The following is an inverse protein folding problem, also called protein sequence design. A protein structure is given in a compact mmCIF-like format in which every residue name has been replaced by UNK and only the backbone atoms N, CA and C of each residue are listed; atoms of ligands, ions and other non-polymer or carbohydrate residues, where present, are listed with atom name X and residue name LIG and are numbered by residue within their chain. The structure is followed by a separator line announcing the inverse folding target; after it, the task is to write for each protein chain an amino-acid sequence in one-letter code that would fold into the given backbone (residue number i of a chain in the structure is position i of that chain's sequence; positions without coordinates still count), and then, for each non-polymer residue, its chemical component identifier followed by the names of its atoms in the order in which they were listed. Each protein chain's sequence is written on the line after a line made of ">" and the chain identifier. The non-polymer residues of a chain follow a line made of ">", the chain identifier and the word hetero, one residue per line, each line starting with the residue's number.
data_IF_604669718911
#
_entry.id   IF_604669718911
#
_cell.length_a   1.000
_cell.length_b   1.000
_cell.length_c   1.000
_cell.angle_alpha   90.00
_cell.angle_beta   90.00
_cell.angle_gamma   90.00
#
_symmetry.space_group_name_H-M   'P 1'
#
loop_
_entity.id
_entity.type
_entity.pdbx_description
1 polymer ?
#
# COMPACT_ATOMS: atom_id res chain seq x y z
N UNK A 1 -32.66 10.51 -38.26
CA UNK A 1 -31.56 9.49 -38.10
C UNK A 1 -30.44 9.56 -37.05
N UNK A 2 -30.02 10.59 -37.17
CA UNK A 2 -28.65 10.58 -36.56
C UNK A 2 -28.94 10.55 -34.28
N UNK A 3 -30.04 11.42 -34.27
CA UNK A 3 -30.48 12.02 -33.09
C UNK A 3 -30.39 10.32 -32.00
N UNK A 4 -31.20 9.29 -33.19
CA UNK A 4 -30.97 7.86 -32.32
C UNK A 4 -29.88 7.05 -32.50
N UNK A 5 -29.40 7.64 -33.16
CA UNK A 5 -27.93 6.65 -32.91
C UNK A 5 -27.45 7.34 -32.04
N UNK A 6 -27.08 8.69 -31.34
CA UNK A 6 -26.41 9.58 -30.09
C UNK A 6 -27.18 8.87 -28.99
N UNK A 7 -28.27 8.85 -28.86
CA UNK A 7 -29.00 8.43 -27.65
C UNK A 7 -28.96 6.71 -27.16
N UNK A 8 -28.77 6.30 -28.92
CA UNK A 8 -28.54 4.77 -28.34
C UNK A 8 -26.84 4.39 -27.58
N UNK A 9 -26.17 5.33 -28.69
CA UNK A 9 -24.86 5.21 -28.05
C UNK A 9 -24.63 5.91 -26.56
N UNK A 10 -25.40 6.81 -26.05
CA UNK A 10 -25.48 7.48 -24.80
C UNK A 10 -25.95 5.98 -23.54
N UNK A 11 -27.21 5.86 -23.70
CA UNK A 11 -27.76 4.83 -23.16
C UNK A 11 -27.34 3.35 -23.29
N UNK A 12 -27.04 2.86 -24.18
CA UNK A 12 -26.20 0.99 -24.53
C UNK A 12 -24.80 1.16 -24.28
N UNK A 13 -24.26 1.59 -24.91
CA UNK A 13 -23.15 1.46 -25.41
C UNK A 13 -22.12 1.99 -24.25
N UNK A 14 -22.25 3.14 -23.84
CA UNK A 14 -21.06 3.80 -22.57
C UNK A 14 -21.51 3.17 -21.54
N UNK A 15 -22.91 2.88 -21.08
CA UNK A 15 -23.05 1.98 -19.91
C UNK A 15 -22.45 0.71 -19.77
N UNK A 16 -22.51 0.27 -21.29
CA UNK A 16 -21.79 -1.69 -21.44
C UNK A 16 -20.69 -1.62 -21.61
N UNK A 17 -19.36 -0.65 -21.90
CA UNK A 17 -18.35 -0.69 -22.35
C UNK A 17 -17.82 -0.26 -20.45
N UNK A 18 -18.05 0.44 -19.80
CA UNK A 18 -17.98 0.90 -18.48
C UNK A 18 -18.06 -0.23 -17.79
N UNK A 19 -19.44 -1.10 -17.52
CA UNK A 19 -19.27 -1.85 -17.32
C UNK A 19 -18.44 -3.56 -16.77
N UNK A 20 -18.26 -3.53 -18.73
CA UNK A 20 -17.11 -4.68 -18.95
C UNK A 20 -15.57 -4.40 -18.89
N UNK A 21 -15.30 -2.84 -18.69
CA UNK A 21 -14.15 -2.07 -18.49
C UNK A 21 -13.79 -2.44 -16.55
N UNK A 22 -15.19 -2.11 -16.47
CA UNK A 22 -15.05 -2.79 -14.55
C UNK A 22 -14.72 -4.03 -13.92
N UNK A 23 -15.91 -4.98 -14.68
CA UNK A 23 -15.77 -6.67 -14.68
C UNK A 23 -14.46 -7.03 -15.18
N UNK A 24 -13.87 -6.24 -15.88
CA UNK A 24 -12.23 -7.42 -16.51
C UNK A 24 -11.25 -6.08 -15.59
N UNK A 25 -11.46 -5.27 -15.08
CA UNK A 25 -10.27 -4.78 -13.89
C UNK A 25 -10.95 -5.55 -12.84
N UNK A 26 -11.22 -5.75 -12.29
CA UNK A 26 -12.09 -6.34 -11.24
C UNK A 26 -11.64 -7.89 -11.18
N UNK A 27 -11.93 -8.39 -12.60
CA UNK A 27 -11.25 -10.07 -12.97
C UNK A 27 -9.74 -10.26 -12.86
N UNK A 28 -9.17 -9.16 -13.26
CA UNK A 28 -7.79 -9.13 -13.38
C UNK A 28 -7.04 -8.36 -12.06
N UNK A 29 -7.77 -8.22 -10.91
CA UNK A 29 -7.68 -7.96 -9.54
C UNK A 29 -6.52 -9.93 -9.10
N UNK A 30 -5.33 -9.08 -8.22
CA UNK A 30 -4.45 -9.50 -7.54
C UNK A 30 -5.60 -10.10 -6.41
N UNK A 31 -5.87 -9.20 -5.75
CA UNK A 31 -6.71 -9.04 -4.47
C UNK A 31 -7.73 -8.79 -4.65
N UNK A 32 -9.40 -8.86 -4.10
CA UNK A 32 -10.46 -7.83 -3.95
C UNK A 32 -10.65 -7.69 -2.37
N UNK A 33 -10.91 -6.54 -2.42
CA UNK A 33 -11.12 -5.88 -1.06
C UNK A 33 -11.33 -4.30 -0.86
N UNK A 34 -12.33 -4.01 -0.05
CA UNK A 34 -12.47 -2.22 -0.03
C UNK A 34 -11.76 -1.81 1.10
N UNK A 35 -10.75 -0.83 0.57
CA UNK A 35 -10.02 -0.32 1.23
C UNK A 35 -9.89 0.33 2.48
N UNK A 36 -11.71 1.02 2.59
CA UNK A 36 -12.11 1.65 3.81
C UNK A 36 -12.50 0.80 5.14
N UNK A 37 -12.68 -0.68 4.76
CA UNK A 37 -12.71 -1.88 5.26
C UNK A 37 -11.54 -2.47 5.93
N UNK A 38 -10.35 -1.97 5.77
CA UNK A 38 -9.11 -1.96 5.99
C UNK A 38 -9.07 -1.73 7.77
N UNK A 39 -9.01 -2.14 9.00
CA UNK A 39 -8.04 -2.20 9.94
C UNK A 39 -7.05 -2.53 10.35
N UNK A 40 -6.11 -3.31 9.75
CA UNK A 40 -5.16 -3.62 9.98
C UNK A 40 -4.33 -3.92 8.97
N UNK A 41 -2.76 -3.62 8.63
CA UNK A 41 -1.94 -4.53 7.39
C UNK A 41 -0.50 -5.05 8.19
N UNK A 42 -0.53 -5.97 7.36
CA UNK A 42 0.69 -6.69 8.24
C UNK A 42 1.21 -7.20 7.20
N UNK A 43 2.87 -6.93 7.50
CA UNK A 43 4.19 -7.69 6.47
C UNK A 43 4.54 -8.17 7.33
N UNK A 44 4.51 -10.11 7.12
CA UNK A 44 5.24 -10.84 7.72
C UNK A 44 6.27 -11.52 6.72
N UNK A 45 7.73 -11.78 7.52
CA UNK A 45 8.73 -11.26 6.80
C UNK A 45 9.84 -12.19 7.80
N UNK A 46 10.13 -13.79 7.50
CA UNK A 46 10.37 -14.88 8.39
C UNK A 46 9.82 -14.42 10.01
N UNK A 47 10.84 -14.00 10.51
CA UNK A 47 10.33 -14.13 12.09
C UNK A 47 10.21 -12.25 12.29
N UNK A 48 10.67 -11.63 11.26
CA UNK A 48 10.64 -10.04 11.34
C UNK A 48 8.83 -9.68 11.03
N UNK A 49 8.17 -9.11 11.77
CA UNK A 49 6.72 -8.50 11.37
C UNK A 49 6.32 -6.96 11.40
N UNK A 50 5.84 -6.56 10.26
CA UNK A 50 5.20 -4.92 10.69
C UNK A 50 4.00 -5.44 10.55
N UNK A 51 3.74 -4.29 11.33
CA UNK A 51 2.01 -4.15 11.55
C UNK A 51 1.89 -2.95 11.99
N UNK A 52 0.55 -2.49 10.93
CA UNK A 52 -0.17 -1.18 11.61
C UNK A 52 -1.32 -1.11 11.41
N UNK A 53 -1.83 -0.98 12.51
CA UNK A 53 -3.61 -0.49 12.80
C UNK A 53 -4.29 0.35 12.68
N UNK A 54 -5.36 1.23 11.69
CA UNK A 54 -6.34 1.74 11.49
C UNK A 54 -6.71 2.06 12.46
N UNK A 55 -6.69 3.61 13.51
CA UNK A 55 -7.66 3.97 14.84
C UNK A 55 -8.42 5.49 14.33
N UNK A 56 -8.51 5.38 12.97
CA UNK A 56 -9.54 6.63 12.65
C UNK A 56 -9.39 7.07 11.78
N UNK A 57 -9.72 7.89 10.45
CA UNK A 57 -9.43 8.63 9.54
C UNK A 57 -8.45 9.05 9.30
N UNK A 58 -7.22 8.30 8.64
CA UNK A 58 -5.93 8.81 7.88
C UNK A 58 -5.20 8.95 9.53
N UNK A 59 -5.76 7.72 10.36
CA UNK A 59 -4.78 7.44 11.57
C UNK A 59 -4.47 5.74 11.60
N UNK A 60 -3.15 5.58 11.76
CA UNK A 60 -2.49 4.76 11.62
C UNK A 60 -1.71 4.47 12.90
N UNK A 61 -1.27 3.54 13.36
CA UNK A 61 -0.53 3.43 14.62
C UNK A 61 0.18 2.29 14.14
N UNK A 62 1.52 1.88 13.94
CA UNK A 62 2.75 0.68 14.27
C UNK A 62 2.47 0.40 15.14
N UNK A 63 2.12 -1.03 15.56
CA UNK A 63 1.94 -1.93 16.67
C UNK A 63 3.17 -2.58 16.42
N UNK A 64 3.90 -3.26 15.60
CA UNK A 64 4.84 -4.18 15.78
C UNK A 64 6.01 -3.39 14.33
N UNK A 65 7.05 -3.48 14.65
CA UNK A 65 8.21 -3.91 15.68
C UNK A 65 8.48 -2.97 16.98
N UNK A 66 7.79 -1.49 16.63
CA UNK A 66 7.53 -0.62 17.43
C UNK A 66 6.15 0.07 17.67
N UNK A 67 6.13 0.20 18.79
CA UNK A 67 5.27 1.51 18.90
C UNK A 67 5.19 2.50 18.76
N UNK A 68 4.76 3.20 17.29
CA UNK A 68 5.10 4.38 16.81
C UNK A 68 3.83 4.77 16.24
N UNK A 69 3.60 6.11 15.93
CA UNK A 69 3.06 6.52 14.72
C UNK A 69 3.14 5.75 13.31
N UNK A 70 2.03 5.54 12.58
CA UNK A 70 2.06 5.04 11.26
C UNK A 70 2.08 6.91 10.52
N UNK A 71 2.74 6.70 9.25
CA UNK A 71 2.62 7.51 7.88
C UNK A 71 1.34 7.32 7.38
N UNK A 72 0.23 8.24 7.78
CA UNK A 72 -1.21 7.58 7.28
C UNK A 72 -0.86 7.64 5.14
N UNK A 73 -0.24 8.71 5.05
CA UNK A 73 -0.20 8.85 3.49
C UNK A 73 0.25 7.26 3.08
N UNK A 74 1.54 7.16 3.22
CA UNK A 74 2.36 6.03 3.13
C UNK A 74 1.54 5.05 3.15
N UNK A 75 0.74 4.66 4.02
CA UNK A 75 0.05 3.43 4.31
C UNK A 75 -1.40 3.24 3.67
N UNK A 76 -1.79 4.35 3.54
CA UNK A 76 -3.34 4.45 2.50
C UNK A 76 -2.74 4.26 1.18
N UNK A 77 -1.31 4.67 0.37
CA UNK A 77 -0.93 4.84 -0.82
C UNK A 77 -0.11 3.01 -1.17
N UNK A 78 0.04 2.39 0.15
CA UNK A 78 0.24 0.98 -0.21
C UNK A 78 -0.76 -0.06 0.01
N UNK A 79 -2.07 0.70 0.69
CA UNK A 79 -3.72 -0.47 0.64
C UNK A 79 -4.13 0.41 -0.66
N UNK A 80 -3.90 1.41 -1.11
CA UNK A 80 -4.93 1.12 -2.19
C UNK A 80 -3.92 0.72 -4.02
N UNK A 81 -2.59 1.04 -3.81
CA UNK A 81 -1.54 0.01 -4.67
C UNK A 81 -1.86 -1.19 -4.87
N UNK A 82 -2.33 -2.26 -3.62
CA UNK A 82 -2.70 -3.28 -3.48
C UNK A 82 -4.09 -3.53 -3.83
N UNK A 83 -5.13 -2.83 -3.79
CA UNK A 83 -6.21 -2.89 -4.00
C UNK A 83 -6.09 -2.47 -5.92
N UNK A 84 -5.09 -1.95 -6.38
CA UNK A 84 -4.91 -1.44 -7.60
C UNK A 84 -4.18 -2.60 -8.82
N UNK A 85 -3.51 -3.52 -8.02
CA UNK A 85 -2.84 -4.78 -8.42
C UNK A 85 -3.14 -5.77 -9.25
N UNK A 86 -2.86 -5.71 -10.46
CA UNK A 86 -3.67 -6.47 -11.68
C UNK A 86 -2.01 -7.70 -11.57
N UNK A 87 -2.96 -8.92 -12.05
CA UNK A 87 -2.01 -9.87 -12.17
C UNK A 87 -2.13 -10.11 -13.59
N UNK A 88 -0.97 -9.98 -14.54
CA UNK A 88 -0.76 -10.10 -15.83
C UNK A 88 -1.06 -11.56 -16.38
N UNK A 89 -0.71 -12.52 -15.90
CA UNK A 89 -1.24 -14.23 -15.89
C UNK A 89 -1.58 -15.07 -14.68
N UNK A 90 -2.17 -15.75 -15.25
CA UNK A 90 -2.39 -17.22 -14.35
C UNK A 90 -1.22 -18.44 -14.84
N UNK A 91 -0.20 -18.59 -14.05
CA UNK A 91 0.98 -19.63 -14.13
C UNK A 91 0.61 -20.83 -14.33
N UNK A 92 0.20 -20.92 -13.13
CA UNK A 92 -0.48 -22.22 -12.67
C UNK A 92 -1.98 -22.32 -11.62
N UNK A 93 -3.12 -22.98 -12.23
CA UNK A 93 -4.83 -22.92 -11.33
C UNK A 93 -4.22 -23.48 -10.51
N UNK A 94 -3.83 -25.03 -10.18
CA UNK A 94 -3.81 -25.40 -8.68
C UNK A 94 -2.32 -26.29 -9.31
N UNK A 95 -0.96 -25.64 -8.50
CA UNK A 95 0.20 -26.17 -8.59
C UNK A 95 -0.04 -27.13 -7.54
N UNK A 96 0.94 -28.25 -8.12
CA UNK A 96 1.60 -29.74 -6.89
C UNK A 96 2.37 -29.22 -6.16
N UNK A 97 3.00 -28.20 -6.59
CA UNK A 97 4.61 -27.90 -5.99
C UNK A 97 4.21 -26.29 -6.38
N UNK A 98 4.77 -25.70 -4.88
CA UNK A 98 4.98 -24.32 -5.15
C UNK A 98 6.75 -23.56 -4.59
N UNK A 99 7.08 -24.83 -4.59
CA UNK A 99 9.02 -24.06 -4.37
C UNK A 99 9.53 -23.78 -5.90
N UNK A 100 9.08 -23.50 -6.74
CA UNK A 100 9.50 -23.17 -8.00
C UNK A 100 9.00 -21.67 -8.37
N UNK A 101 8.23 -21.45 -7.54
CA UNK A 101 8.08 -20.27 -7.53
C UNK A 101 7.98 -19.35 -6.44
N UNK A 102 8.65 -20.00 -4.81
CA UNK A 102 9.08 -19.59 -3.99
C UNK A 102 7.76 -19.42 -3.27
N UNK A 103 7.04 -19.86 -3.44
CA UNK A 103 5.73 -19.75 -2.90
C UNK A 103 5.39 -21.19 -1.40
N UNK A 104 6.10 -21.78 -1.66
CA UNK A 104 6.05 -22.89 -0.54
C UNK A 104 6.68 -22.36 0.82
N UNK A 105 7.67 -22.02 1.02
CA UNK A 105 8.17 -21.05 2.03
C UNK A 105 8.24 -19.57 1.83
N UNK A 106 7.14 -18.76 1.40
CA UNK A 106 7.33 -17.20 0.86
C UNK A 106 8.05 -16.20 1.77
N UNK A 107 8.98 -15.53 1.53
CA UNK A 107 9.88 -14.65 2.28
C UNK A 107 8.76 -13.38 2.92
N UNK A 108 8.21 -13.45 2.09
CA UNK A 108 6.56 -12.60 2.54
C UNK A 108 5.48 -12.62 2.21
N UNK A 109 4.51 -12.28 3.51
CA UNK A 109 3.71 -12.13 3.54
C UNK A 109 2.30 -10.71 3.49
N UNK A 110 1.30 -10.50 2.73
CA UNK A 110 0.86 -9.26 3.27
C UNK A 110 -0.43 -9.40 3.40
N UNK A 111 -0.60 -9.10 5.01
CA UNK A 111 -2.36 -9.57 5.23
C UNK A 111 -3.21 -8.15 5.73
N UNK A 112 -4.11 -8.31 5.58
CA UNK A 112 -4.95 -7.22 5.39
C UNK A 112 -5.94 -7.95 6.72
N UNK A 113 -6.07 -7.20 8.31
CA UNK A 113 -7.55 -7.77 8.39
C UNK A 113 -8.76 -7.04 8.57
N UNK A 114 -9.91 -7.37 7.82
CA UNK A 114 -10.67 -6.62 7.47
C UNK A 114 -11.83 -5.96 8.81
N UNK A 115 -12.51 -5.05 8.54
CA UNK A 115 -13.88 -4.77 9.84
C UNK A 115 -14.56 -5.51 10.11
N UNK A 116 -14.76 -6.34 9.16
CA UNK A 116 -16.00 -8.15 9.15
C UNK A 116 -15.27 -9.61 9.92
N UNK A 117 -13.59 -9.13 10.37
CA UNK A 117 -13.30 -9.91 10.79
C UNK A 117 -12.12 -10.89 9.66
N UNK A 118 -12.46 -10.78 8.83
CA UNK A 118 -11.90 -11.61 7.54
C UNK A 118 -10.60 -11.01 7.18
N UNK A 119 -9.67 -12.00 6.83
CA UNK A 119 -8.17 -11.78 6.83
C UNK A 119 -8.32 -12.00 4.64
N UNK A 120 -7.54 -10.94 4.48
CA UNK A 120 -7.36 -11.30 2.80
C UNK A 120 -5.45 -11.03 2.73
N UNK A 121 -5.13 -11.61 1.72
CA UNK A 121 -3.64 -11.34 2.02
C UNK A 121 -3.33 -11.68 0.48
N UNK A 122 -2.20 -11.69 0.50
CA UNK A 122 -0.88 -12.40 -0.82
C UNK A 122 0.03 -13.44 -0.18
N UNK A 123 0.35 -14.04 -0.36
CA UNK A 123 2.11 -14.73 -0.73
C UNK A 123 2.83 -14.27 -1.73
N UNK A 124 4.24 -13.84 -1.46
CA UNK A 124 4.84 -13.09 -2.59
C UNK A 124 6.47 -14.10 -2.54
N UNK A 125 6.01 -14.98 -3.94
CA UNK A 125 7.04 -15.45 -4.21
C UNK A 125 8.40 -15.06 -4.77
N UNK A 126 9.22 -15.48 -5.59
CA UNK A 126 10.23 -15.15 -6.23
C UNK A 126 10.37 -14.37 -7.46
N UNK A 127 10.89 -13.40 -7.74
CA UNK A 127 11.43 -12.35 -9.18
C UNK A 127 10.88 -13.26 -10.28
N UNK A 128 10.07 -13.26 -11.30
CA UNK A 128 9.66 -13.73 -12.63
C UNK A 128 10.83 -14.06 -13.22
N UNK A 129 11.62 -14.95 -13.56
CA UNK A 129 12.77 -15.30 -14.65
C UNK A 129 12.71 -13.67 -15.64
N UNK A 130 11.65 -13.55 -16.15
CA UNK A 130 11.63 -12.23 -17.22
C UNK A 130 11.68 -10.79 -16.91
N UNK A 131 12.16 -10.84 -15.50
CA UNK A 131 12.48 -9.83 -14.74
C UNK A 131 10.67 -8.81 -14.58
N UNK A 132 10.60 -7.96 -13.62
CA UNK A 132 10.05 -7.04 -13.36
C UNK A 132 8.34 -7.62 -13.19
N UNK A 133 8.58 -8.46 -12.30
CA UNK A 133 7.43 -9.54 -12.50
C UNK A 133 7.81 -10.10 -10.95
N UNK A 134 6.50 -10.68 -10.24
CA UNK A 134 6.84 -11.54 -9.36
C UNK A 134 5.60 -12.78 -9.18
N UNK A 135 6.14 -13.72 -8.71
CA UNK A 135 5.09 -14.65 -8.31
C UNK A 135 4.19 -14.44 -7.09
N UNK A 136 3.21 -14.59 -7.02
CA UNK A 136 2.10 -14.18 -5.95
C UNK A 136 1.32 -15.21 -6.01
N UNK A 137 0.41 -15.64 -4.74
CA UNK A 137 -0.36 -16.52 -4.71
C UNK A 137 -1.62 -15.57 -3.49
N UNK A 138 -2.89 -15.88 -3.49
CA UNK A 138 -4.13 -14.97 -2.38
C UNK A 138 -3.66 -16.25 -1.34
N UNK A 139 -3.80 -15.35 0.30
CA UNK A 139 -3.34 -16.23 1.69
C UNK A 139 -4.23 -17.51 1.52
N UNK A 140 -5.25 -17.67 1.22
CA UNK A 140 -6.19 -18.51 1.20
C UNK A 140 -6.73 -19.13 -0.32
N UNK A 141 -5.43 -19.28 -1.41
CA UNK A 141 -5.85 -19.88 -2.52
C UNK A 141 -4.56 -20.71 -2.52
N UNK A 142 -4.57 -21.51 -4.18
CA UNK A 142 -3.05 -22.55 -4.49
C UNK A 142 -2.77 -21.99 -5.64
N UNK A 143 -4.02 -21.09 -6.63
CA UNK A 143 -3.47 -20.41 -7.42
C UNK A 143 -1.88 -19.08 -7.51
N UNK A 144 -1.81 -19.92 -8.22
CA UNK A 144 -0.01 -19.26 -8.90
C UNK A 144 -0.34 -17.73 -9.71
N UNK A 145 -0.35 -17.10 -9.39
CA UNK A 145 -0.09 -15.53 -10.52
C UNK A 145 1.34 -14.77 -10.94
N UNK A 146 1.13 -14.41 -12.00
CA UNK A 146 2.61 -13.59 -12.43
C UNK A 146 1.90 -11.94 -12.00
N UNK A 147 2.59 -11.09 -11.11
CA UNK A 147 2.00 -10.14 -11.33
C UNK A 147 2.96 -8.97 -12.11
N UNK A 148 2.54 -7.77 -12.57
CA UNK A 148 3.57 -7.06 -13.02
C UNK A 148 4.16 -6.02 -12.00
N UNK A 149 4.99 -6.53 -10.95
CA UNK A 149 5.31 -5.71 -10.27
C UNK A 149 6.96 -5.77 -9.33
N UNK A 150 7.96 -5.51 -9.11
CA UNK A 150 8.55 -5.66 -8.56
C UNK A 150 8.97 -6.02 -7.56
N UNK A 151 9.53 -7.20 -6.41
CA UNK A 151 9.49 -7.39 -4.93
C UNK A 151 9.56 -6.10 -4.02
N UNK A 152 10.42 -5.48 -4.47
CA UNK A 152 10.80 -3.80 -3.82
C UNK A 152 9.50 -3.27 -3.25
N UNK A 153 8.58 -3.33 -4.44
CA UNK A 153 7.64 -2.64 -4.21
C UNK A 153 6.66 -3.04 -3.23
N UNK A 154 6.51 -4.46 -3.13
CA UNK A 154 5.44 -5.23 -1.73
C UNK A 154 6.30 -5.16 -0.93
N UNK A 155 8.03 -5.32 -0.65
CA UNK A 155 8.69 -5.35 0.68
C UNK A 155 8.93 -4.44 1.49
N UNK A 156 7.53 -3.55 2.21
CA UNK A 156 8.03 -2.43 2.79
C UNK A 156 8.74 -2.37 3.86
N UNK A 157 9.63 -1.72 4.46
CA UNK A 157 10.13 -1.55 5.26
C UNK A 157 9.28 -0.52 6.73
N UNK A 158 10.05 -0.48 8.24
CA UNK A 158 9.34 0.03 9.12
C UNK A 158 9.66 1.72 9.02
N UNK A 159 10.49 2.18 8.19
CA UNK A 159 11.32 3.55 8.08
C UNK A 159 10.15 4.14 6.94
N UNK A 160 9.43 3.18 6.13
CA UNK A 160 8.62 3.72 4.91
C UNK A 160 7.43 3.96 5.77
N UNK A 161 6.73 3.19 6.35
CA UNK A 161 5.68 2.93 6.97
C UNK A 161 5.33 3.69 8.20
N UNK A 162 6.29 4.35 8.92
CA UNK A 162 6.03 5.04 10.39
C UNK A 162 6.68 6.56 9.89
N UNK A 163 5.54 7.07 10.93
CA UNK A 163 5.89 8.87 10.80
C UNK A 163 7.06 8.92 11.82
N UNK A 164 7.99 9.45 10.25
CA UNK A 164 8.94 10.15 9.97
C UNK A 164 9.37 11.38 11.28
N UNK A 165 8.14 12.57 11.44
CA UNK A 165 8.36 13.84 12.00
C UNK A 165 9.27 13.26 13.31
N UNK A 166 10.03 13.93 13.04
CA UNK A 166 11.21 14.17 14.76
C UNK A 166 10.81 15.21 15.35
N UNK A 167 10.00 16.22 14.81
CA UNK A 167 9.30 17.60 15.44
C UNK A 167 8.15 17.94 14.76
N UNK A 168 6.88 17.63 15.57
CA UNK A 168 5.88 18.39 15.29
C UNK A 168 5.23 19.32 16.50
N UNK A 169 6.01 20.74 15.61
CA UNK A 169 5.74 21.96 16.26
C UNK A 169 4.92 22.66 15.20
N UNK A 170 3.86 23.73 15.46
CA UNK A 170 3.43 24.46 14.92
C UNK A 170 4.17 25.70 14.55
N UNK A 171 4.39 26.30 13.32
CA UNK A 171 5.17 27.22 12.79
C UNK A 171 5.25 28.88 13.71
N UNK A 172 3.69 28.89 14.04
CA UNK A 172 3.10 30.45 14.65
C UNK A 172 3.61 30.27 16.22
N UNK A 173 4.04 29.25 16.97
CA UNK A 173 4.99 29.12 18.22
C UNK A 173 6.29 28.67 18.02
N UNK A 174 7.07 29.02 17.14
CA UNK A 174 8.37 29.15 17.23
C UNK A 174 8.84 30.54 17.42
N UNK A 175 9.19 31.22 18.22
CA UNK A 175 9.56 32.11 19.13
C UNK A 175 11.25 32.27 18.88
N UNK A 176 12.21 31.56 18.62
CA UNK A 176 13.87 31.82 18.66
C UNK A 176 13.90 30.59 17.56
N UNK A 177 15.02 30.57 17.16
CA UNK A 177 15.48 29.81 15.96
C UNK A 177 17.59 30.17 16.31
N UNK A 178 17.72 29.13 17.08
CA UNK A 178 19.78 29.54 17.27
C UNK A 178 20.33 28.29 16.59
N UNK A 179 21.47 28.84 15.38
CA UNK A 179 22.18 27.98 14.82
C UNK A 179 23.86 28.20 15.74
N UNK A 180 23.93 26.84 16.34
CA UNK A 180 25.08 26.76 16.79
C UNK A 180 26.73 26.17 16.19
N UNK A 181 27.55 26.37 15.47
CA UNK A 181 28.24 26.16 15.08
C UNK A 181 29.82 26.44 15.73
N UNK A 182 30.77 25.46 16.05
CA UNK A 182 32.27 25.64 16.66
C UNK A 182 32.19 26.56 17.62
N UNK A 183 31.03 26.60 18.38
CA UNK A 183 30.67 27.58 19.99
C UNK A 183 30.26 28.44 19.76
N UNK A 184 29.54 28.99 18.56
CA UNK A 184 29.16 30.36 17.99
C UNK A 184 27.87 30.04 17.75
N UNK A 185 27.08 31.34 18.37
CA UNK A 185 25.49 30.77 18.51
C UNK A 185 25.06 32.15 17.53
N UNK A 186 24.10 31.98 16.62
CA UNK A 186 23.23 32.72 16.07
C UNK A 186 22.04 32.85 16.25
N UNK A 187 21.63 33.66 17.05
CA UNK A 187 20.04 33.44 17.44
C UNK A 187 19.15 34.25 16.54
N UNK A 188 17.94 33.92 16.43
CA UNK A 188 17.09 34.98 15.65
C UNK A 188 15.70 34.38 16.67
N UNK A 189 15.22 35.55 16.91
CA UNK A 189 14.28 36.09 17.48
C UNK A 189 12.83 36.50 16.27
N UNK A 190 11.57 36.17 16.84
CA UNK A 190 10.12 36.09 16.17
C UNK A 190 9.85 37.52 16.51
N UNK A 191 10.27 38.64 16.04
CA UNK A 191 9.03 39.53 16.42
C UNK A 191 7.34 39.88 15.71
N UNK A 192 6.64 40.41 15.95
CA UNK A 192 5.22 40.31 15.37
C UNK A 192 4.87 40.06 13.61
N UNK A 193 6.29 40.39 13.27
CA UNK A 193 6.32 40.35 11.98
C UNK A 193 7.32 40.01 10.98
N UNK A 194 8.20 39.51 11.23
CA UNK A 194 9.73 38.92 11.48
C UNK A 194 10.80 38.12 12.03
N UNK A 195 12.04 37.69 11.32
CA UNK A 195 13.45 37.44 12.49
C UNK A 195 13.92 38.60 12.12
N UNK A 196 14.85 38.74 13.94
CA UNK A 196 15.56 39.52 13.94
C UNK A 196 16.79 38.62 14.47
N UNK A 197 18.09 39.05 14.36
CA UNK A 197 19.00 38.51 14.86
C UNK A 197 19.54 38.81 16.38
#
# INVERSE_FOLDING_TARGET
>A
VFIGIVFYYFLIDLPSEKRKKEEKDRSEKVILFDPENVKAISFIKGENTITLKRLGTDEWQMTAPVNAKGDASAVSDFVSFLNNLNFTRVVEESPKDLTPFGLDTPDLKIILSMNNGETKGVHVGDDHPMGNKVYLSLLNGSRVLAAGVTKNRLDRKVHDLRDKTILDFKTPQITKIEFIRNGKTLSLKKNEESWEV
#
